data_IF_882472607540
#
_entry.id   IF_882472607540
#
_cell.length_a   1.000
_cell.length_b   1.000
_cell.length_c   1.000
_cell.angle_alpha   90.00
_cell.angle_beta   90.00
_cell.angle_gamma   90.00
#
_symmetry.space_group_name_H-M   'P 1'
#
loop_
_entity.id
_entity.type
_entity.pdbx_description
1 polymer ?
#
# COMPACT_ATOMS: atom_id res chain seq x y z
N UNK A 1 18.06 6.76 9.33
CA UNK A 1 17.40 7.67 7.66
C UNK A 1 17.00 6.70 6.91
N UNK A 2 16.80 5.35 6.99
CA UNK A 2 15.98 4.57 6.43
C UNK A 2 14.65 4.28 6.12
N UNK A 3 13.72 4.38 7.00
CA UNK A 3 12.70 3.87 6.89
C UNK A 3 11.41 5.21 6.40
N UNK A 4 11.65 6.53 6.20
CA UNK A 4 11.36 7.29 4.97
C UNK A 4 10.99 6.63 3.86
N UNK A 5 12.39 6.67 3.03
CA UNK A 5 12.66 6.29 1.86
C UNK A 5 11.73 4.97 1.48
N UNK A 6 11.80 4.35 2.41
CA UNK A 6 10.82 3.18 2.62
C UNK A 6 9.69 3.40 1.99
N UNK A 7 9.03 3.81 3.07
CA UNK A 7 7.69 4.36 2.53
C UNK A 7 7.42 5.06 1.70
N UNK A 8 8.27 5.97 0.92
CA UNK A 8 7.83 6.28 -0.66
C UNK A 8 7.90 5.47 -1.05
N UNK A 9 8.93 4.44 -1.47
CA UNK A 9 9.02 3.24 -1.95
C UNK A 9 7.50 2.45 -2.34
N UNK A 10 7.41 1.98 -0.83
CA UNK A 10 5.84 1.06 -0.93
C UNK A 10 4.86 2.19 -1.19
N UNK A 11 4.80 3.44 -1.00
CA UNK A 11 3.46 4.17 -2.25
C UNK A 11 4.10 4.19 -3.58
N UNK A 12 5.13 4.13 -3.81
CA UNK A 12 4.85 4.08 -4.95
C UNK A 12 4.51 3.17 -5.87
N UNK A 13 4.80 1.58 -5.13
CA UNK A 13 4.69 0.24 -5.75
C UNK A 13 3.13 0.14 -5.60
N UNK A 14 2.45 0.99 -4.03
CA UNK A 14 0.78 0.53 -4.09
C UNK A 14 0.16 1.84 -5.42
N UNK A 15 0.90 2.60 -5.59
CA UNK A 15 0.30 3.33 -6.91
C UNK A 15 0.19 3.08 -7.84
N UNK A 16 1.44 2.09 -8.45
CA UNK A 16 1.29 0.57 -9.71
C UNK A 16 0.38 -0.25 -9.70
N UNK A 17 0.32 -0.34 -8.75
CA UNK A 17 -0.97 -1.71 -8.22
C UNK A 17 -1.95 -1.13 -8.29
N UNK A 18 -2.35 0.28 -8.22
CA UNK A 18 -4.00 0.44 -8.36
C UNK A 18 -4.48 0.95 -6.95
N UNK A 19 -3.72 1.24 -6.27
CA UNK A 19 -4.17 1.79 -4.81
C UNK A 19 -3.24 2.97 -4.90
N UNK A 20 -4.41 3.69 -5.16
CA UNK A 20 -4.93 4.98 -5.28
C UNK A 20 -5.10 5.89 -3.80
N UNK A 21 -4.61 7.34 -3.58
CA UNK A 21 -4.79 7.60 -2.24
C UNK A 21 -3.75 7.33 -0.98
N UNK A 22 -2.98 6.48 -1.10
CA UNK A 22 -1.97 5.77 -0.27
C UNK A 22 -1.37 6.74 0.74
N UNK A 23 -1.31 7.54 0.17
CA UNK A 23 -0.70 8.96 1.24
C UNK A 23 -1.21 8.66 2.38
N UNK A 24 -1.90 8.58 2.93
CA UNK A 24 -2.49 8.76 4.52
C UNK A 24 -2.31 6.89 4.87
N UNK A 25 -1.29 5.88 4.12
CA UNK A 25 -1.09 4.91 4.92
C UNK A 25 -0.11 4.85 5.47
N UNK A 26 0.32 3.81 6.88
CA UNK A 26 1.63 3.79 7.36
C UNK A 26 2.44 2.88 6.48
N UNK A 27 3.63 2.24 6.58
CA UNK A 27 4.31 1.23 5.96
C UNK A 27 3.63 0.51 6.08
N UNK A 28 2.97 -0.43 7.23
CA UNK A 28 2.69 -1.22 7.28
C UNK A 28 1.51 -1.85 6.71
N UNK A 29 0.43 -0.94 6.76
CA UNK A 29 -0.82 -0.70 5.91
C UNK A 29 -0.49 -0.90 3.92
N UNK A 30 0.68 -0.44 4.08
CA UNK A 30 0.96 -0.13 2.21
C UNK A 30 1.40 -2.07 1.58
N UNK A 31 2.99 -2.52 2.93
CA UNK A 31 2.62 -3.92 2.90
C UNK A 31 1.59 -4.75 2.80
N UNK A 32 0.58 -4.41 3.69
CA UNK A 32 -0.30 -5.25 3.54
C UNK A 32 -1.02 -5.26 2.25
N UNK A 33 -1.98 -4.36 1.83
CA UNK A 33 -2.61 -4.26 0.70
C UNK A 33 -1.62 -4.20 -0.32
N UNK A 34 -0.53 -4.49 -0.74
CA UNK A 34 0.49 -4.46 -1.65
C UNK A 34 0.51 -6.57 -1.61
N UNK A 35 0.39 -6.93 -0.14
CA UNK A 35 0.23 -8.35 -0.88
C UNK A 35 -1.28 -8.68 -0.76
N UNK A 36 -2.38 -8.17 -0.29
CA UNK A 36 -3.23 -8.73 -1.04
C UNK A 36 -3.63 -8.35 -2.36
N UNK A 37 -3.47 -7.91 -2.59
CA UNK A 37 -3.42 -7.01 -4.45
C UNK A 37 -2.58 -7.96 -5.03
N UNK A 38 -1.45 -8.25 -4.76
CA UNK A 38 0.00 -9.30 -5.11
C UNK A 38 -1.44 -10.79 -4.98
N UNK A 39 -2.67 -11.41 -4.10
CA UNK A 39 -3.11 -12.36 -4.44
C UNK A 39 -4.43 -12.20 -5.27
N UNK A 40 -4.49 -11.06 -5.98
CA UNK A 40 -5.49 -11.12 -6.62
C UNK A 40 -6.58 -9.86 -6.08
N UNK A 41 -6.68 -9.65 -4.88
CA UNK A 41 -7.47 -8.67 -4.36
C UNK A 41 -7.63 -7.13 -5.23
N UNK A 42 -8.96 -6.70 -5.26
CA UNK A 42 -9.26 -5.54 -5.92
C UNK A 42 -7.80 -4.24 -5.17
N UNK A 43 -7.48 -3.54 -5.78
CA UNK A 43 -6.86 -2.29 -5.21
C UNK A 43 -7.55 -1.65 -3.94
N UNK A 44 -8.63 -1.69 -3.93
CA UNK A 44 -9.48 -0.26 -3.48
C UNK A 44 -9.80 -1.33 -2.59
N UNK A 45 -10.48 -2.31 -2.68
CA UNK A 45 -10.50 -3.42 -1.39
C UNK A 45 -9.53 -3.50 -0.08
N UNK A 46 -8.46 -3.87 -1.08
CA UNK A 46 -6.79 -4.06 -0.14
C UNK A 46 -6.72 -2.81 0.56
N UNK A 47 -6.74 -1.71 -0.17
CA UNK A 47 -7.05 -0.56 0.34
C UNK A 47 -7.81 0.24 1.89
N UNK A 48 -9.41 -0.32 1.79
CA UNK A 48 -10.11 -0.28 2.52
C UNK A 48 -9.88 -1.18 3.98
N UNK A 49 -9.40 -2.18 4.05
CA UNK A 49 -9.20 -3.70 4.56
C UNK A 49 -7.49 -3.00 5.02
N UNK A 50 -6.83 -2.52 4.79
CA UNK A 50 -5.37 -2.28 5.14
C UNK A 50 -5.36 -0.97 6.03
N UNK A 51 -6.48 -0.47 6.10
CA UNK A 51 -6.78 0.97 6.57
C UNK A 51 -7.66 0.99 7.92
N UNK A 52 -8.44 -0.48 8.06
CA UNK A 52 -8.97 -0.51 9.27
C UNK A 52 -8.34 -1.04 10.12
#
# INVERSE_FOLDING_TARGET
>A
MGDRAQLHELRQQAHNAGIEGNSKMSEKQLRDALRKVGRGERPEMAKQEARR
#
